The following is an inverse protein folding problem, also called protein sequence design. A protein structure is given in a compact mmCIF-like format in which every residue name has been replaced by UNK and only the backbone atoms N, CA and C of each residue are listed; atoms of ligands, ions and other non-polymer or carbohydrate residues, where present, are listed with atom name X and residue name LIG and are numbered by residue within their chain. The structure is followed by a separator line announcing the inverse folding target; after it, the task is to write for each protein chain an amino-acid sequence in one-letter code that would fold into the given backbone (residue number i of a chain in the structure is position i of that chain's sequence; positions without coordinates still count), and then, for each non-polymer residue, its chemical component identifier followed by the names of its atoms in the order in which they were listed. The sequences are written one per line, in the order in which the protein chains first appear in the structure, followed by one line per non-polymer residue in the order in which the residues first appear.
data_IF_764284059510
#
_entry.id   IF_764284059510
#
_cell.length_a   1.000
_cell.length_b   1.000
_cell.length_c   1.000
_cell.angle_alpha   90.00
_cell.angle_beta   90.00
_cell.angle_gamma   90.00
#
_symmetry.space_group_name_H-M   'P 1'
#
loop_
_entity.id
_entity.type
_entity.pdbx_description
1 polymer ?
#
# COMPACT_ATOMS: atom_id res chain seq x y z
N UNK A 1 -2.19 24.03 7.00
CA UNK A 1 -2.85 23.51 5.79
C UNK A 1 -3.06 21.56 5.83
N UNK A 2 -4.84 21.56 5.99
CA UNK A 2 -5.48 20.19 6.04
C UNK A 2 -5.67 19.63 5.09
N UNK A 3 -5.03 18.34 4.69
CA UNK A 3 -4.93 18.15 3.50
C UNK A 3 -6.87 17.58 2.85
N UNK A 4 -7.61 17.78 1.56
CA UNK A 4 -8.49 17.39 1.29
C UNK A 4 -8.94 15.76 1.65
N UNK A 5 -9.60 15.57 2.52
CA UNK A 5 -10.04 14.62 3.34
C UNK A 5 -9.61 13.16 2.03
N UNK A 6 -8.32 13.11 2.68
CA UNK A 6 -7.77 11.70 2.31
C UNK A 6 -8.51 10.54 3.94
N UNK A 7 -9.57 10.00 2.87
CA UNK A 7 -9.73 8.67 3.82
C UNK A 7 -8.70 7.77 4.44
N UNK A 8 -7.73 8.01 5.65
CA UNK A 8 -6.37 7.16 5.83
C UNK A 8 -7.44 6.00 6.10
N UNK A 9 -7.13 4.93 5.35
CA UNK A 9 -7.30 3.77 5.40
C UNK A 9 -7.16 3.29 6.58
N UNK A 10 -7.58 3.24 7.59
CA UNK A 10 -7.75 2.87 9.34
C UNK A 10 -7.93 1.21 8.45
N UNK A 11 -7.01 0.21 8.89
CA UNK A 11 -7.36 -1.53 9.15
C UNK A 11 -8.79 -2.13 9.44
N UNK A 12 -9.39 -1.98 8.46
CA UNK A 12 -10.76 -2.30 8.25
C UNK A 12 -12.30 -2.02 7.16
N UNK A 13 -11.26 -0.90 6.19
CA UNK A 13 -12.81 -0.58 5.32
C UNK A 13 -12.10 -0.67 3.68
N UNK A 14 -11.67 -1.78 3.60
CA UNK A 14 -11.18 -1.94 2.18
C UNK A 14 -12.41 -2.75 1.57
N UNK A 15 -13.87 -2.16 1.99
CA UNK A 15 -15.20 -2.72 1.95
C UNK A 15 -15.35 -2.30 0.27
N UNK A 16 -15.14 -3.36 -0.52
CA UNK A 16 -16.18 -3.71 -1.82
C UNK A 16 -16.41 -2.43 -3.41
N UNK A 17 -15.80 -1.02 -2.58
CA UNK A 17 -16.26 0.35 -3.46
C UNK A 17 -14.99 0.88 -4.01
N UNK A 18 -14.11 0.57 -3.79
CA UNK A 18 -12.76 1.25 -4.16
C UNK A 18 -12.37 0.45 -5.60
N UNK A 19 -12.92 -0.78 -5.79
CA UNK A 19 -12.13 -1.79 -6.58
C UNK A 19 -12.46 -0.88 -8.00
N UNK A 20 -13.69 -0.62 -8.63
CA UNK A 20 -13.57 0.20 -9.80
C UNK A 20 -13.88 1.57 -10.28
N UNK A 21 -12.02 1.71 -9.14
CA UNK A 21 -11.81 3.77 -8.73
C UNK A 21 -10.31 3.42 -9.36
N UNK A 22 -9.34 2.85 -9.58
CA UNK A 22 -8.09 3.29 -9.33
C UNK A 22 -7.26 2.61 -10.75
N UNK A 23 -6.74 3.26 -11.55
CA UNK A 23 -6.46 3.21 -12.71
C UNK A 23 -4.87 2.33 -12.52
N UNK A 24 -4.03 3.11 -11.57
CA UNK A 24 -2.45 2.64 -11.45
C UNK A 24 -2.17 2.65 -9.80
N UNK A 25 -1.70 1.68 -9.41
CA UNK A 25 -0.87 1.69 -7.96
C UNK A 25 0.45 1.57 -7.85
N UNK A 26 0.78 2.53 -7.21
CA UNK A 26 2.29 2.70 -6.76
C UNK A 26 2.44 2.36 -5.23
N UNK A 27 3.40 1.71 -6.00
CA UNK A 27 4.08 0.60 -3.84
C UNK A 27 5.32 1.48 -4.27
N UNK A 28 5.83 2.16 -3.03
CA UNK A 28 6.53 3.03 -2.60
C UNK A 28 6.97 2.67 -1.31
N UNK A 29 8.40 2.17 -0.76
CA UNK A 29 9.33 1.95 -0.11
C UNK A 29 9.73 3.66 0.48
N UNK A 30 9.42 3.94 1.40
CA UNK A 30 10.67 5.03 2.07
C UNK A 30 10.06 6.45 1.01
N UNK A 31 9.82 6.71 -0.01
CA UNK A 31 9.88 7.38 -1.24
C UNK A 31 8.45 8.79 -0.94
N UNK A 32 7.59 8.73 -1.91
CA UNK A 32 6.44 9.74 -1.93
C UNK A 32 5.14 9.13 -1.03
N UNK A 33 4.73 10.27 -0.61
CA UNK A 33 4.42 11.47 -0.57
C UNK A 33 5.18 12.14 0.65
N UNK A 34 6.19 11.35 1.55
CA UNK A 34 6.88 12.03 2.64
C UNK A 34 8.33 11.75 2.14
N UNK A 35 9.04 11.36 1.53
CA UNK A 35 10.67 11.98 1.68
C UNK A 35 10.55 12.57 0.14
N UNK A 36 11.52 13.72 0.04
CA UNK A 36 12.24 14.50 -1.20
C UNK A 36 13.09 13.47 -2.02
N UNK A 37 13.14 13.67 -2.96
CA UNK A 37 14.19 12.38 -3.88
C UNK A 37 13.59 12.53 -5.41
N UNK A 38 14.76 12.20 -6.26
CA UNK A 38 13.87 11.88 -7.21
C UNK A 38 13.01 11.10 -7.64
N UNK A 39 13.16 10.15 -7.11
CA UNK A 39 12.06 8.90 -7.42
C UNK A 39 10.36 9.72 -7.50
N UNK A 40 10.34 10.60 -5.63
CA UNK A 40 9.11 10.97 -5.18
C UNK A 40 9.04 12.18 -6.01
N UNK A 41 9.87 13.06 -6.45
CA UNK A 41 9.73 14.20 -7.66
C UNK A 41 9.12 13.62 -8.82
N UNK A 42 9.87 12.36 -9.68
CA UNK A 42 9.04 12.07 -10.85
C UNK A 42 7.61 11.42 -10.61
N UNK A 43 7.46 10.69 -9.53
CA UNK A 43 6.29 9.85 -8.83
C UNK A 43 5.51 11.23 -8.96
N UNK A 44 4.95 12.33 -8.36
CA UNK A 44 4.46 13.47 -8.46
C UNK A 44 4.40 14.33 -9.53
N UNK A 45 5.51 14.53 -10.75
CA UNK A 45 5.28 14.58 -11.71
C UNK A 45 4.65 13.90 -12.69
N UNK A 46 4.22 12.66 -12.53
CA UNK A 46 3.83 11.47 -13.16
C UNK A 46 2.07 11.49 -12.84
N UNK A 47 2.31 11.53 -11.71
CA UNK A 47 0.59 11.67 -11.05
C UNK A 47 0.14 12.76 -11.46
N UNK A 48 0.64 14.24 -11.19
CA UNK A 48 0.08 15.21 -11.37
C UNK A 48 -0.09 15.47 -13.21
N UNK A 49 0.82 15.02 -13.89
CA UNK A 49 0.98 15.34 -15.26
C UNK A 49 -0.50 14.15 -16.08
N UNK A 50 -1.10 13.56 -15.50
CA UNK A 50 -2.61 12.22 -15.68
C UNK A 50 -3.81 12.68 -14.78
N UNK A 51 -4.38 13.91 -14.67
CA UNK A 51 -4.97 13.96 -14.10
C UNK A 51 -6.58 13.11 -14.44
N UNK A 52 -6.61 12.40 -15.05
CA UNK A 52 -7.74 11.86 -16.01
C UNK A 52 -7.34 10.81 -15.22
N UNK A 53 -6.89 10.10 -14.81
CA UNK A 53 -6.30 8.94 -14.39
C UNK A 53 -6.16 8.67 -12.77
N UNK A 54 -6.66 7.68 -12.35
CA UNK A 54 -6.74 7.74 -10.80
C UNK A 54 -5.67 6.31 -10.38
N UNK A 55 -5.02 7.31 -9.41
CA UNK A 55 -4.29 6.77 -8.36
C UNK A 55 -4.14 6.12 -7.35
N UNK A 56 -3.70 4.87 -7.12
CA UNK A 56 -3.57 4.58 -5.93
C UNK A 56 -1.83 4.38 -5.24
N UNK A 57 -1.90 4.84 -3.67
CA UNK A 57 -0.74 4.73 -3.34
C UNK A 57 -0.01 3.48 -1.70
N UNK A 58 0.02 2.62 -2.05
CA UNK A 58 0.94 1.93 -0.84
C UNK A 58 2.16 2.05 -0.39
N UNK A 59 2.16 2.97 0.50
CA UNK A 59 3.44 3.27 1.14
C UNK A 59 3.92 2.36 2.22
N UNK A 60 4.93 1.76 1.78
CA UNK A 60 5.69 1.23 2.70
C UNK A 60 6.90 2.08 3.83
N UNK A 61 6.46 2.01 5.25
CA UNK A 61 7.45 2.66 6.25
C UNK A 61 8.30 1.65 6.96
N UNK A 62 8.90 1.66 7.39
CA UNK A 62 9.89 0.89 8.65
C UNK A 62 8.84 0.89 9.83
N UNK A 63 8.17 2.34 10.37
CA UNK A 63 7.27 2.11 11.37
C UNK A 63 6.38 3.03 10.88
N UNK A 64 4.95 2.77 11.83
CA UNK A 64 4.03 3.35 11.57
C UNK A 64 4.09 4.59 12.48
N UNK A 65 3.73 5.71 11.65
CA UNK A 65 4.55 7.34 12.44
C UNK A 65 2.86 8.58 12.35
N UNK A 66 2.17 8.86 13.29
CA UNK A 66 0.95 9.91 12.87
C UNK A 66 1.38 11.03 12.76
N UNK A 67 2.74 11.49 13.27
CA UNK A 67 3.24 12.89 12.85
C UNK A 67 4.24 12.60 11.70
N UNK A 68 3.83 11.85 10.78
CA UNK A 68 5.10 12.09 9.52
C UNK A 68 4.55 12.92 8.62
N UNK A 69 5.05 14.48 8.15
CA UNK A 69 4.35 15.18 7.19
C UNK A 69 4.64 14.79 5.88
N UNK A 70 3.52 15.57 5.35
CA UNK A 70 3.72 15.68 3.76
C UNK A 70 4.75 16.09 3.10
N UNK A 71 5.86 15.57 2.22
CA UNK A 71 6.40 17.00 1.46
C UNK A 71 6.10 17.32 0.08
N UNK A 72 5.20 16.63 -0.28
CA UNK A 72 4.23 16.87 -1.75
C UNK A 72 3.07 17.34 -1.11
N UNK A 73 2.21 18.23 -2.20
CA UNK A 73 0.68 18.04 -1.49
C UNK A 73 0.38 17.27 -2.89
N UNK A 74 -0.43 16.14 -2.39
CA UNK A 74 -1.02 14.95 -2.93
C UNK A 74 -2.04 15.38 -4.07
N UNK A 75 -1.85 15.49 -5.46
CA UNK A 75 -2.75 15.55 -6.27
C UNK A 75 -4.36 14.91 -5.68
N UNK A 76 -5.34 15.67 -6.34
CA UNK A 76 -7.14 15.07 -6.26
C UNK A 76 -6.96 13.90 -6.49
N UNK A 77 -6.27 13.39 -7.99
CA UNK A 77 -6.72 12.20 -8.41
C UNK A 77 -5.58 11.06 -7.56
N UNK A 78 -5.05 11.07 -6.97
CA UNK A 78 -5.12 10.09 -6.15
C UNK A 78 -5.73 9.89 -4.63
N UNK A 79 -6.51 8.63 -5.26
CA UNK A 79 -7.74 8.13 -4.65
C UNK A 79 -7.78 7.45 -3.44
N UNK A 80 -6.34 7.04 -3.42
CA UNK A 80 -6.01 6.02 -2.22
C UNK A 80 -4.85 6.09 -1.90
N UNK A 81 -4.79 6.64 -0.60
CA UNK A 81 -3.29 6.24 0.27
C UNK A 81 -2.95 5.22 1.04
N UNK A 82 -2.56 4.13 1.57
CA UNK A 82 -2.55 3.04 2.60
C UNK A 82 -0.70 3.62 2.88
N UNK A 83 -0.82 3.45 4.23
CA UNK A 83 0.05 3.28 5.14
C UNK A 83 0.16 1.84 5.43
N UNK A 84 1.62 1.12 5.21
CA UNK A 84 2.10 -0.16 5.84
C UNK A 84 3.30 -0.64 6.76
N UNK A 85 3.78 0.04 7.53
CA UNK A 85 4.49 -0.80 8.64
C UNK A 85 5.33 -2.33 7.94
N UNK A 86 6.77 -2.27 7.71
CA UNK A 86 7.23 -3.37 7.16
C UNK A 86 8.13 -4.04 8.85
N UNK A 87 7.51 -3.52 9.84
CA UNK A 87 8.50 -3.87 10.89
C UNK A 87 7.23 -4.43 11.71
N UNK A 88 5.91 -3.92 11.22
CA UNK A 88 4.69 -4.23 12.21
C UNK A 88 4.38 -5.50 11.39
N UNK A 89 4.66 -5.72 10.03
CA UNK A 89 4.48 -7.07 9.35
C UNK A 89 5.42 -8.36 9.71
N UNK A 90 6.14 -7.58 10.17
CA UNK A 90 7.88 -8.67 9.99
C UNK A 90 7.02 -9.09 11.82
N UNK A 91 6.86 -8.50 12.41
CA UNK A 91 6.69 -9.17 13.90
C UNK A 91 5.21 -9.33 14.11
N UNK A 92 4.38 -9.62 12.92
CA UNK A 92 3.37 -10.77 12.64
C UNK A 92 3.81 -11.91 13.42
N UNK A 93 3.62 -12.84 14.62
CA UNK A 93 3.65 -14.29 14.81
C UNK A 93 3.27 -15.22 13.54
N UNK A 94 4.82 -15.60 13.53
CA UNK A 94 4.47 -16.72 11.93
C UNK A 94 3.18 -18.29 12.46
N UNK A 95 2.49 -18.25 11.58
CA UNK A 95 1.38 -18.72 11.39
C UNK A 95 2.62 -20.41 11.73
N UNK A 96 1.96 -21.15 12.88
CA UNK A 96 2.76 -22.33 12.95
C UNK A 96 2.54 -23.37 12.26
N UNK A 97 1.18 -22.93 11.39
CA UNK A 97 0.13 -24.15 10.27
C UNK A 97 1.49 -23.61 8.94
N UNK A 98 1.76 -22.77 8.91
CA UNK A 98 1.83 -22.37 7.47
C UNK A 98 3.15 -23.27 6.92
N UNK A 99 3.01 -23.74 5.82
CA UNK A 99 4.38 -24.34 4.94
C UNK A 99 4.48 -23.93 3.92
N UNK A 100 5.70 -24.07 2.97
CA UNK A 100 5.79 -23.35 1.99
C UNK A 100 4.96 -23.44 0.58
N UNK A 101 4.08 -24.54 0.78
CA UNK A 101 2.75 -24.64 -0.48
C UNK A 101 2.01 -23.44 0.27
N UNK A 102 1.80 -23.23 1.37
CA UNK A 102 0.37 -22.47 2.06
C UNK A 102 0.98 -20.88 1.56
N UNK A 103 2.23 -20.75 1.52
CA UNK A 103 2.81 -19.27 1.52
C UNK A 103 3.03 -19.50 -0.33
N UNK A 104 3.93 -20.33 -0.98
CA UNK A 104 3.24 -20.14 -2.07
C UNK A 104 1.75 -19.88 -2.64
N UNK A 105 0.67 -20.49 -2.24
CA UNK A 105 -0.90 -20.25 -2.44
C UNK A 105 -0.93 -18.76 -1.83
N UNK A 106 -0.24 -18.05 -1.03
CA UNK A 106 -0.95 -17.15 -0.30
C UNK A 106 -0.33 -15.76 -1.36
N UNK A 107 0.70 -16.11 -1.72
CA UNK A 107 1.65 -15.35 -2.81
C UNK A 107 0.68 -15.45 -4.16
N UNK A 108 0.38 -16.52 -4.98
CA UNK A 108 -0.13 -17.08 -6.07
C UNK A 108 -1.84 -16.20 -5.80
N UNK A 109 -2.21 -16.16 -4.27
CA UNK A 109 -3.72 -15.53 -4.40
C UNK A 109 -3.95 -13.61 -4.43
N UNK A 110 -2.20 -13.85 -3.46
CA UNK A 110 -2.07 -12.14 -3.82
C UNK A 110 -1.87 -11.51 -5.09
N UNK A 111 -0.84 -12.75 -6.00
CA UNK A 111 -0.54 -12.56 -7.22
C UNK A 111 -1.82 -11.80 -8.53
N UNK A 112 -2.64 -12.80 -7.85
CA UNK A 112 -3.82 -13.02 -8.79
C UNK A 112 -4.85 -11.97 -8.56
N UNK A 113 -5.29 -11.65 -6.91
CA UNK A 113 -5.79 -10.92 -6.21
C UNK A 113 -5.44 -8.93 -7.28
N UNK A 114 -4.06 -9.01 -7.37
CA UNK A 114 -3.22 -7.38 -8.03
C UNK A 114 -2.97 -7.76 -9.46
N UNK A 115 -3.64 -8.79 -10.02
CA UNK A 115 -4.24 -8.79 -11.15
C UNK A 115 -5.66 -8.53 -11.70
N UNK A 116 -6.79 -9.40 -10.62
CA UNK A 116 -7.88 -8.69 -10.23
C UNK A 116 -8.43 -7.29 -9.48
N UNK A 117 -7.52 -6.39 -9.51
CA UNK A 117 -7.75 -5.14 -8.28
C UNK A 117 -8.12 -5.97 -6.94
N UNK A 118 -7.52 -7.00 -6.43
CA UNK A 118 -7.79 -7.64 -5.10
C UNK A 118 -6.56 -7.37 -4.54
N UNK A 119 -6.57 -6.85 -3.30
CA UNK A 119 -5.78 -6.62 -2.28
C UNK A 119 -5.74 -7.24 -1.02
N UNK A 120 -7.16 -7.88 -0.52
CA UNK A 120 -7.46 -8.78 0.71
C UNK A 120 -6.90 -9.73 1.23
N UNK A 121 -5.60 -10.11 0.18
CA UNK A 121 -5.20 -11.27 0.86
C UNK A 121 -3.32 -10.85 0.73
N UNK A 122 -3.43 -9.56 0.59
CA UNK A 122 -2.07 -8.66 0.89
C UNK A 122 -1.12 -9.42 2.93
N UNK A 123 -2.17 -9.41 3.83
CA UNK A 123 -2.19 -9.13 4.60
C UNK A 123 -1.68 -10.74 5.31
N UNK A 124 -2.61 -11.45 4.64
CA UNK A 124 -2.58 -13.01 4.55
C UNK A 124 -1.68 -13.60 3.87
N UNK A 125 -0.75 -12.95 3.35
CA UNK A 125 0.28 -12.83 2.32
C UNK A 125 1.77 -13.17 3.36
N UNK A 126 1.67 -11.95 4.23
CA UNK A 126 2.75 -11.60 5.36
C UNK A 126 2.58 -12.79 6.40
N UNK A 127 1.47 -13.36 6.95
CA UNK A 127 0.96 -14.35 7.96
C UNK A 127 1.24 -15.74 7.15
N UNK A 128 1.81 -16.21 6.07
CA UNK A 128 1.93 -16.79 5.67
C UNK A 128 3.57 -17.34 5.15
N UNK A 129 4.12 -15.53 4.86
CA UNK A 129 5.49 -15.65 4.51
C UNK A 129 6.43 -15.61 6.14
N UNK A 130 6.28 -15.46 7.25
CA UNK A 130 6.51 -15.71 8.29
C UNK A 130 7.41 -16.71 8.56
N UNK A 131 8.41 -17.00 8.49
CA UNK A 131 9.95 -17.91 8.40
C UNK A 131 9.74 -18.56 9.82
N UNK A 132 8.92 -19.22 10.20
CA UNK A 132 9.47 -20.62 10.82
C UNK A 132 10.78 -21.25 10.33
N UNK A 133 11.56 -20.73 11.04
CA UNK A 133 12.86 -21.59 10.38
C UNK A 133 14.55 -21.03 11.55
#
# INVERSE_FOLDING_TARGET
MKPPSLKLCAGGYLKSRIRNLIDVMFILEGTYPYVSGGVSSWVHALISGMPNLKFGIIYLSEAYRDDRPFKYQVPDNVVCLLEVSVFDLVSMPPDPKASRHGSWRAFASLAQGLEEGEIEDFEDLFVHLGFGG
#
